data_IF_713953579886
#
_entry.id   IF_713953579886
#
_cell.length_a   1.000
_cell.length_b   1.000
_cell.length_c   1.000
_cell.angle_alpha   90.00
_cell.angle_beta   90.00
_cell.angle_gamma   90.00
#
_symmetry.space_group_name_H-M   'P 1'
#
loop_
_entity.id
_entity.type
_entity.pdbx_description
1 polymer ?
#
# COMPACT_ATOMS: atom_id res chain seq x y z
N UNK A 1 -20.58 -9.30 -5.77
CA UNK A 1 -19.61 -8.93 -5.91
C UNK A 1 -19.91 -8.39 -7.30
N UNK A 2 -19.53 -7.31 -7.54
CA UNK A 2 -19.93 -6.52 -9.31
C UNK A 2 -17.97 -6.32 -9.95
N UNK A 3 -17.40 -6.81 -10.87
CA UNK A 3 -16.69 -7.51 -11.29
C UNK A 3 -16.73 -5.84 -11.79
N UNK A 4 -15.23 -5.20 -11.73
CA UNK A 4 -15.15 -3.74 -12.23
C UNK A 4 -13.82 -3.36 -12.45
N UNK A 5 -13.13 -2.42 -13.00
CA UNK A 5 -11.85 -2.18 -12.98
C UNK A 5 -11.35 -2.13 -11.75
N UNK A 6 -12.61 -1.30 -10.19
CA UNK A 6 -11.83 -1.52 -8.90
C UNK A 6 -11.36 -2.52 -8.91
N UNK A 7 -12.06 -3.68 -9.26
CA UNK A 7 -11.35 -5.15 -8.48
C UNK A 7 -9.82 -4.81 -8.76
N UNK A 8 -9.22 -4.53 -9.92
CA UNK A 8 -7.97 -4.39 -10.31
C UNK A 8 -7.18 -3.37 -9.38
N UNK A 9 -7.84 -2.27 -9.30
CA UNK A 9 -7.01 -1.38 -7.99
C UNK A 9 -7.09 -2.00 -6.52
N UNK A 10 -7.97 -3.12 -6.06
CA UNK A 10 -7.87 -4.06 -4.99
C UNK A 10 -6.68 -4.36 -4.98
N UNK A 11 -6.52 -5.22 -6.11
CA UNK A 11 -5.50 -6.30 -6.27
C UNK A 11 -4.57 -5.75 -6.15
N UNK A 12 -3.94 -4.79 -6.56
CA UNK A 12 -2.84 -3.75 -6.87
C UNK A 12 -2.34 -3.54 -5.72
N UNK A 13 -3.70 -2.89 -4.95
CA UNK A 13 -3.56 -2.58 -3.09
C UNK A 13 -2.29 -3.82 -2.60
N UNK A 14 -3.16 -5.04 -2.81
CA UNK A 14 -2.99 -5.60 -2.08
C UNK A 14 -1.24 -6.48 -2.52
N UNK A 15 -1.28 -6.66 -3.74
CA UNK A 15 0.15 -6.24 -4.10
C UNK A 15 1.84 -5.46 -3.69
N UNK A 16 1.10 -4.48 -3.51
CA UNK A 16 1.82 -3.09 -3.11
C UNK A 16 2.04 -3.14 -2.32
N UNK A 17 0.96 -3.73 -0.70
CA UNK A 17 1.32 -3.81 0.28
C UNK A 17 2.64 -5.12 0.44
N UNK A 18 2.03 -6.57 0.00
CA UNK A 18 2.94 -7.24 0.03
C UNK A 18 4.45 -6.91 -0.55
N UNK A 19 5.10 -6.16 -1.29
CA UNK A 19 5.89 -5.68 -1.85
C UNK A 19 6.82 -5.25 -0.53
N UNK A 20 6.20 -4.30 0.30
CA UNK A 20 6.75 -2.78 0.85
C UNK A 20 6.72 -3.89 2.02
N UNK A 21 5.39 -5.25 2.64
CA UNK A 21 6.04 -5.72 4.26
C UNK A 21 6.69 -6.94 3.72
N UNK A 22 6.84 -7.55 2.54
CA UNK A 22 7.68 -8.64 2.34
C UNK A 22 7.23 -9.85 2.77
N UNK A 23 5.85 -10.03 3.32
CA UNK A 23 4.99 -10.83 3.73
C UNK A 23 3.96 -11.68 2.85
N UNK A 24 3.03 -12.47 3.00
CA UNK A 24 1.90 -13.25 2.57
C UNK A 24 0.85 -11.80 2.58
N UNK A 25 -0.34 -11.95 1.93
CA UNK A 25 -1.21 -10.99 2.04
C UNK A 25 -1.84 -11.73 3.53
N UNK A 26 -2.13 -12.99 3.89
CA UNK A 26 -2.72 -13.62 4.92
C UNK A 26 -2.07 -13.19 6.29
N UNK A 27 -0.56 -12.82 6.49
CA UNK A 27 0.02 -11.96 7.76
C UNK A 27 -0.38 -10.86 8.34
N UNK A 28 -0.56 -9.86 6.96
CA UNK A 28 -0.89 -8.50 7.16
C UNK A 28 -2.25 -8.18 6.83
N UNK A 29 -3.20 -8.69 6.37
CA UNK A 29 -4.21 -7.92 5.63
C UNK A 29 -5.50 -8.31 6.86
N UNK A 30 -5.19 -8.88 8.07
CA UNK A 30 -5.95 -8.84 9.53
C UNK A 30 -5.44 -7.38 10.42
N UNK A 31 -4.14 -6.83 9.92
CA UNK A 31 -3.63 -6.17 10.30
C UNK A 31 -3.90 -4.56 9.59
N UNK A 32 -4.78 -4.79 8.42
CA UNK A 32 -4.50 -3.18 7.64
C UNK A 32 -4.83 -2.10 7.99
N UNK A 33 -5.94 -1.90 9.13
CA UNK A 33 -6.39 -0.91 10.04
C UNK A 33 -5.10 -0.62 10.81
N UNK A 34 -3.87 -1.35 11.49
CA UNK A 34 -2.82 -1.05 11.99
C UNK A 34 -2.10 -0.27 10.84
N UNK A 35 -2.11 -1.27 9.49
CA UNK A 35 -1.52 -0.29 8.65
C UNK A 35 -1.29 0.93 8.08
N UNK A 36 -3.14 1.67 8.11
CA UNK A 36 -3.42 2.93 7.96
C UNK A 36 -3.64 3.78 8.97
N UNK A 37 -2.82 2.81 10.37
CA UNK A 37 -2.86 3.96 11.38
C UNK A 37 -1.51 5.45 10.86
N UNK A 38 -1.57 6.41 11.19
CA UNK A 38 -0.63 7.67 11.01
C UNK A 38 0.43 7.15 11.82
N UNK A 39 0.75 6.50 12.89
CA UNK A 39 1.97 6.58 14.04
C UNK A 39 2.60 5.15 13.86
N UNK A 40 2.09 4.16 12.79
CA UNK A 40 3.01 3.05 12.87
C UNK A 40 4.38 3.39 12.93
N UNK A 41 5.50 2.79 13.59
CA UNK A 41 7.39 3.06 12.79
C UNK A 41 7.38 2.28 11.72
N UNK A 42 7.54 2.89 10.90
CA UNK A 42 8.21 1.67 9.71
C UNK A 42 8.46 1.16 9.50
N UNK A 43 9.38 1.00 10.61
CA UNK A 43 10.36 -0.33 10.53
C UNK A 43 9.65 -1.68 10.80
N UNK A 44 8.68 -1.50 11.92
CA UNK A 44 8.08 -2.39 11.92
C UNK A 44 7.14 -3.01 10.60
N UNK A 45 6.91 -2.25 9.38
CA UNK A 45 6.19 -2.64 8.22
C UNK A 45 7.04 -2.77 7.16
N UNK A 46 8.10 -2.66 7.04
CA UNK A 46 8.82 -2.66 5.94
C UNK A 46 9.57 -3.87 5.72
N UNK A 47 9.71 -4.84 5.11
CA UNK A 47 10.33 -5.97 4.65
C UNK A 47 11.77 -5.81 5.92
N UNK A 48 12.00 -6.62 6.68
CA UNK A 48 13.15 -7.03 7.69
C UNK A 48 14.43 -7.64 6.87
N UNK A 49 13.94 -8.59 5.84
CA UNK A 49 15.36 -9.40 5.02
C UNK A 49 15.87 -7.75 4.24
N UNK A 50 15.16 -6.62 4.11
CA UNK A 50 16.58 -5.58 3.50
C UNK A 50 17.00 -4.77 4.18
N UNK A 51 18.04 -4.33 3.52
CA UNK A 51 18.87 -3.24 4.50
C UNK A 51 17.79 -2.23 4.67
N UNK A 52 18.00 -1.26 5.59
CA UNK A 52 17.29 -0.48 6.35
C UNK A 52 17.20 0.86 5.06
N UNK A 53 16.41 1.32 4.84
CA UNK A 53 16.36 2.55 3.22
C UNK A 53 16.86 3.80 4.02
N UNK A 54 17.08 4.47 3.09
CA UNK A 54 17.81 5.95 3.08
C UNK A 54 16.70 6.76 3.69
N UNK A 55 17.26 7.27 4.53
CA UNK A 55 15.69 8.65 4.90
C UNK A 55 14.73 9.31 3.79
N UNK A 56 15.44 9.32 2.86
CA UNK A 56 14.70 9.83 2.01
C UNK A 56 13.88 9.30 1.33
N UNK A 57 14.11 7.80 1.12
CA UNK A 57 13.21 6.76 0.14
C UNK A 57 12.45 6.30 1.64
N UNK A 58 12.32 6.61 2.60
CA UNK A 58 11.39 6.44 3.85
C UNK A 58 10.19 6.91 3.81
N UNK A 59 10.27 8.88 3.28
CA UNK A 59 9.31 9.60 3.14
C UNK A 59 8.16 8.72 2.15
N UNK A 60 9.16 8.71 1.18
CA UNK A 60 8.65 7.71 -0.42
C UNK A 60 8.23 6.73 -0.12
N UNK A 61 8.37 5.95 0.68
CA UNK A 61 7.66 4.17 1.09
C UNK A 61 6.17 4.69 2.15
N UNK A 62 6.27 5.52 2.63
CA UNK A 62 5.20 6.25 3.48
C UNK A 62 3.90 6.83 2.82
N UNK A 63 4.69 7.70 1.74
CA UNK A 63 3.29 7.77 0.48
C UNK A 63 2.87 6.50 0.04
N UNK A 64 3.92 5.76 -0.46
CA UNK A 64 3.01 4.72 -1.12
C UNK A 64 2.08 3.28 -0.39
N UNK A 65 3.33 3.75 0.70
CA UNK A 65 2.12 2.63 1.54
C UNK A 65 0.45 3.24 1.87
N UNK A 66 0.28 4.82 1.82
CA UNK A 66 -1.18 5.27 2.14
C UNK A 66 -1.79 5.38 0.79
N UNK A 67 -0.90 5.31 -0.26
CA UNK A 67 -1.40 4.88 -1.54
C UNK A 67 -2.14 3.54 -1.53
N UNK A 68 -1.11 2.94 -1.12
CA UNK A 68 -1.90 1.09 -1.38
C UNK A 68 -2.59 1.21 -0.20
N UNK A 69 -3.18 1.87 0.90
CA UNK A 69 -4.23 1.24 1.59
C UNK A 69 -5.09 1.96 1.11
N UNK A 70 -5.22 3.09 0.72
CA UNK A 70 -6.31 3.73 -0.39
C UNK A 70 -6.80 2.59 -1.68
N UNK A 71 -6.52 2.36 -1.99
CA UNK A 71 -6.66 1.21 -2.84
C UNK A 71 -7.51 -0.07 -2.13
N UNK A 72 -7.28 0.01 -0.80
CA UNK A 72 -8.02 -1.60 -0.34
C UNK A 72 -9.41 -1.05 0.35
N UNK A 73 -9.85 0.34 -0.05
CA UNK A 73 -10.88 0.71 0.57
C UNK A 73 -11.82 -0.23 0.20
N UNK A 74 -13.04 -0.75 1.38
CA UNK A 74 -13.67 -1.48 1.31
C UNK A 74 -15.36 -1.21 0.21
N UNK A 75 -15.16 0.62 0.11
CA UNK A 75 -16.10 0.73 -0.78
C UNK A 75 -15.50 0.94 -2.31
N UNK A 76 -15.81 0.54 -3.20
CA UNK A 76 -15.03 0.60 -4.35
C UNK A 76 -15.13 1.91 -5.00
N UNK A 77 -15.84 2.65 -5.00
CA UNK A 77 -16.04 3.91 -5.07
C UNK A 77 -15.54 4.85 -4.75
N UNK A 78 -14.86 4.68 -3.00
CA UNK A 78 -13.56 5.19 -2.23
C UNK A 78 -12.34 5.22 -2.81
N UNK A 79 -11.97 4.20 -3.85
CA UNK A 79 -10.64 3.78 -4.12
C UNK A 79 -10.37 4.35 -5.54
N UNK A 80 -8.68 4.50 -5.57
CA UNK A 80 -8.49 6.41 -6.60
C UNK A 80 -9.00 4.89 -8.33
N UNK A 81 -9.04 5.66 -8.81
CA UNK A 81 -8.26 5.24 -10.55
C UNK A 81 -7.18 4.49 -10.46
N UNK A 82 -6.63 3.30 -11.43
CA UNK A 82 -5.45 2.95 -11.69
C UNK A 82 -4.52 4.53 -12.57
N UNK A 83 -5.41 4.93 -13.10
CA UNK A 83 -4.48 6.54 -14.21
C UNK A 83 -3.87 7.37 -12.65
N UNK A 84 -4.81 7.62 -11.17
CA UNK A 84 -4.32 8.23 -10.09
C UNK A 84 -3.30 7.60 -9.85
N UNK A 85 -3.28 6.72 -9.54
CA UNK A 85 -2.23 5.55 -8.76
C UNK A 85 -1.21 5.56 -9.40
N UNK A 86 -0.89 5.22 -10.76
CA UNK A 86 -0.18 5.56 -11.66
C UNK A 86 0.90 6.72 -11.68
N UNK A 87 -0.13 8.08 -12.03
CA UNK A 87 0.84 9.53 -11.96
C UNK A 87 1.36 9.93 -10.48
N UNK A 88 0.32 9.36 -9.36
CA UNK A 88 0.93 9.66 -7.94
C UNK A 88 2.24 8.95 -7.82
N UNK A 89 2.38 7.66 -8.05
CA UNK A 89 3.53 6.61 -8.31
C UNK A 89 4.31 7.29 -8.85
N UNK A 90 4.29 7.70 -9.98
CA UNK A 90 5.14 8.25 -11.19
C UNK A 90 6.04 9.37 -10.17
N UNK A 91 5.13 10.18 -9.76
CA UNK A 91 5.57 11.47 -9.37
C UNK A 91 6.22 11.93 -7.41
N UNK A 92 6.57 10.35 -7.06
CA UNK A 92 7.35 10.35 -6.05
C UNK A 92 8.62 8.73 -5.93
N UNK A 93 8.40 8.43 -7.52
CA UNK A 93 9.67 7.58 -7.92
C UNK A 93 10.58 8.56 -8.48
#
# INVERSE_FOLDING_TARGET
MQVTEKCDVFSFGVLALELIVGAYPGEFLSNLSILAAESIPLNNVLDQSLSPPPPEVVNKLIFILKLAVSCLNINPKSRPTMHTVSQLVFDHI
#
